data_IF_434798087550
#
_entry.id   IF_434798087550
#
_cell.length_a   1.000
_cell.length_b   1.000
_cell.length_c   1.000
_cell.angle_alpha   90.00
_cell.angle_beta   90.00
_cell.angle_gamma   90.00
#
_symmetry.space_group_name_H-M   'P 1'
#
loop_
_entity.id
_entity.type
_entity.pdbx_description
1 polymer ?
#
# COMPACT_ATOMS: atom_id res chain seq x y z
N UNK A 1 10.20 15.69 -3.75
CA UNK A 1 9.27 15.66 -4.53
C UNK A 1 7.92 15.45 -3.76
N UNK A 2 7.10 16.06 -3.39
CA UNK A 2 5.83 15.75 -2.64
C UNK A 2 4.87 15.28 -3.78
N UNK A 3 4.61 13.75 -3.89
CA UNK A 3 3.49 13.04 -4.38
C UNK A 3 2.58 13.47 -3.81
N UNK A 4 1.77 14.83 -4.50
CA UNK A 4 0.45 15.05 -4.14
C UNK A 4 -0.86 14.07 -4.42
N UNK A 5 -0.79 13.20 -3.76
CA UNK A 5 -2.59 12.48 -3.76
C UNK A 5 -3.20 12.90 -4.07
N UNK A 6 -3.92 13.29 -4.86
CA UNK A 6 -5.56 13.76 -5.06
C UNK A 6 -6.22 13.42 -4.17
N UNK A 7 -6.84 14.87 -3.78
CA UNK A 7 -7.50 14.95 -2.76
C UNK A 7 -8.78 13.70 -2.68
N UNK A 8 -8.71 12.61 -3.63
CA UNK A 8 -9.73 11.82 -3.73
C UNK A 8 -9.96 11.50 -2.36
N UNK A 9 -11.34 11.16 -2.07
CA UNK A 9 -11.93 10.88 -0.81
C UNK A 9 -11.11 9.65 -0.19
N UNK A 10 -11.09 9.54 0.83
CA UNK A 10 -10.59 8.15 1.92
C UNK A 10 -11.27 6.97 1.23
N UNK A 11 -12.50 7.19 1.16
CA UNK A 11 -13.36 5.81 0.72
C UNK A 11 -13.19 5.23 -0.60
N UNK A 12 -13.14 6.36 -1.39
CA UNK A 12 -12.47 5.71 -3.00
C UNK A 12 -11.55 4.95 -3.08
N UNK A 13 -10.41 5.53 -2.11
CA UNK A 13 -9.23 4.70 -1.95
C UNK A 13 -9.65 3.52 -0.97
N UNK A 14 -10.02 3.23 -0.58
CA UNK A 14 -10.32 2.55 0.41
C UNK A 14 -11.03 1.32 -0.24
N UNK A 15 -12.31 1.80 -1.49
CA UNK A 15 -12.65 0.68 -2.39
C UNK A 15 -11.81 0.54 -3.59
N UNK A 16 -10.91 0.94 -4.04
CA UNK A 16 -9.87 0.73 -4.50
C UNK A 16 -9.23 -0.68 -4.28
N UNK A 17 -8.47 -0.66 -2.53
CA UNK A 17 -7.79 -1.53 -2.15
C UNK A 17 -9.15 -2.73 -2.10
N UNK A 18 -10.21 -2.54 -1.80
CA UNK A 18 -11.15 -3.97 -1.39
C UNK A 18 -11.02 -4.39 -3.16
N UNK A 19 -11.46 -3.59 -3.97
CA UNK A 19 -11.53 -4.41 -5.37
C UNK A 19 -10.01 -5.13 -5.83
N UNK A 20 -8.88 -4.18 -5.16
CA UNK A 20 -7.38 -5.56 -5.21
C UNK A 20 -7.58 -6.83 -4.44
N UNK A 21 -7.98 -6.36 -3.48
CA UNK A 21 -8.26 -7.85 -2.65
C UNK A 21 -9.21 -8.44 -3.19
N UNK A 22 -10.41 -8.46 -3.91
CA UNK A 22 -10.99 -9.36 -4.12
C UNK A 22 -10.86 -9.76 -5.69
N UNK A 23 -10.10 -9.11 -6.44
CA UNK A 23 -9.95 -9.39 -8.17
C UNK A 23 -8.04 -10.08 -7.92
N UNK A 24 -7.51 -10.28 -6.90
CA UNK A 24 -6.03 -10.65 -6.77
C UNK A 24 -6.15 -12.05 -5.76
N UNK A 25 -7.60 -12.15 -5.13
CA UNK A 25 -7.70 -12.96 -3.80
C UNK A 25 -6.66 -12.64 -2.67
N UNK A 26 -6.30 -11.57 -2.63
CA UNK A 26 -5.41 -10.92 -0.94
C UNK A 26 -6.34 -11.60 0.08
N UNK A 27 -5.24 -12.45 0.96
CA UNK A 27 -6.21 -13.04 2.27
C UNK A 27 -6.43 -11.97 2.90
N UNK A 28 -5.71 -10.46 2.94
CA UNK A 28 -5.84 -9.54 4.19
C UNK A 28 -6.71 -8.45 3.00
N UNK A 29 -7.32 -7.19 3.70
CA UNK A 29 -7.67 -6.12 3.29
C UNK A 29 -6.19 -5.36 2.97
N UNK A 30 -5.65 -4.56 2.16
CA UNK A 30 -4.70 -3.42 2.24
C UNK A 30 -5.25 -2.88 3.47
N UNK A 31 -4.38 -2.27 4.27
CA UNK A 31 -4.53 -1.23 4.72
C UNK A 31 -4.37 0.13 4.22
N UNK A 32 -4.99 1.22 4.17
CA UNK A 32 -4.94 2.27 2.95
C UNK A 32 -4.77 3.59 4.05
N UNK A 33 -3.49 3.95 3.46
CA UNK A 33 -2.52 4.63 4.75
C UNK A 33 -2.23 6.14 3.25
N UNK A 34 -2.86 7.65 3.85
CA UNK A 34 -2.01 8.82 2.88
C UNK A 34 -0.41 8.97 2.95
N UNK A 35 -0.40 8.71 4.66
CA UNK A 35 1.20 9.24 4.55
C UNK A 35 1.87 8.13 4.48
N UNK A 36 3.08 8.08 3.60
CA UNK A 36 4.06 7.38 3.55
C UNK A 36 4.96 7.11 5.11
N UNK A 37 5.26 7.46 5.68
CA UNK A 37 5.82 7.50 7.15
C UNK A 37 5.29 6.38 8.25
N UNK A 38 4.23 7.11 7.93
CA UNK A 38 2.48 6.31 9.16
C UNK A 38 2.82 5.28 7.94
N UNK A 39 2.60 4.62 7.04
CA UNK A 39 2.50 3.49 6.03
C UNK A 39 4.24 2.30 6.20
N UNK A 40 5.24 3.14 6.30
CA UNK A 40 6.18 2.32 6.84
C UNK A 40 6.23 1.57 8.46
N UNK A 41 5.84 3.12 8.59
CA UNK A 41 5.97 2.96 10.61
C UNK A 41 4.76 1.59 10.91
N UNK A 42 3.35 1.76 10.48
CA UNK A 42 2.47 0.25 10.20
C UNK A 42 3.06 -1.44 9.74
N UNK A 43 3.68 -0.90 8.60
CA UNK A 43 4.38 -2.10 7.78
C UNK A 43 5.63 -2.98 9.04
N UNK A 44 6.51 -1.82 9.62
CA UNK A 44 7.58 -2.08 10.56
C UNK A 44 6.76 -3.11 11.59
N UNK A 45 5.49 -2.08 12.59
CA UNK A 45 5.06 -2.93 13.69
C UNK A 45 4.47 -3.60 13.51
N UNK A 46 3.74 -3.66 12.50
CA UNK A 46 2.71 -5.50 12.10
C UNK A 46 3.45 -6.07 11.37
N UNK A 47 2.68 -6.95 11.23
CA UNK A 47 3.56 -8.33 10.64
C UNK A 47 3.28 -8.30 8.97
N UNK A 48 2.87 -7.02 8.78
CA UNK A 48 2.25 -6.70 7.42
C UNK A 48 4.02 -6.21 6.68
N UNK A 49 4.98 -6.63 6.15
CA UNK A 49 5.90 -6.43 5.95
C UNK A 49 6.58 -5.47 4.47
N UNK A 50 5.46 -4.77 4.11
CA UNK A 50 5.80 -4.71 2.87
C UNK A 50 4.30 -3.08 2.53
N UNK A 51 4.97 -2.09 1.98
CA UNK A 51 4.14 -1.33 1.46
C UNK A 51 4.27 -1.34 -0.47
N UNK A 52 3.01 -0.95 -0.88
CA UNK A 52 2.40 -1.47 -2.46
C UNK A 52 1.95 0.18 -2.34
N UNK A 53 2.51 0.93 -3.36
CA UNK A 53 1.56 1.91 -3.95
C UNK A 53 0.83 1.24 -4.85
N UNK A 54 -0.53 1.77 -4.08
CA UNK A 54 -1.96 1.99 -4.69
C UNK A 54 -2.46 3.29 -5.23
N UNK A 55 -3.66 3.07 -5.91
CA UNK A 55 -3.94 4.16 -6.78
C UNK A 55 -4.33 5.74 -5.67
N UNK A 56 -3.04 6.58 -5.55
CA UNK A 56 -3.44 7.74 -4.82
C UNK A 56 -3.53 6.83 -3.20
N UNK A 57 -2.98 5.93 -2.80
CA UNK A 57 -2.51 5.80 -1.67
C UNK A 57 -1.53 4.41 -1.04
N UNK A 58 -0.70 4.61 0.04
CA UNK A 58 0.07 3.77 0.50
C UNK A 58 -0.85 2.66 0.87
N UNK A 59 -0.34 1.28 0.47
CA UNK A 59 -1.58 0.08 0.81
C UNK A 59 -0.35 -1.01 1.60
N UNK A 60 -0.66 -0.87 2.99
CA UNK A 60 0.51 -1.56 3.85
C UNK A 60 -0.21 -3.14 3.90
N UNK A 61 0.36 -4.50 3.47
CA UNK A 61 0.18 -6.13 2.93
C UNK A 61 1.64 -6.54 3.66
N UNK A 62 0.51 -7.78 3.79
CA UNK A 62 1.92 -9.08 3.90
C UNK A 62 2.79 -8.94 2.64
N UNK A 63 3.92 -9.52 3.46
CA UNK A 63 4.96 -10.07 2.13
C UNK A 63 3.98 -10.74 0.77
N UNK A 64 3.35 -11.71 1.37
CA UNK A 64 3.41 -12.54 0.11
C UNK A 64 1.82 -11.99 -0.81
N UNK A 65 1.51 -11.06 -0.13
CA UNK A 65 0.27 -10.42 -0.71
C UNK A 65 0.86 -9.55 -1.67
N UNK A 66 1.82 -8.27 -1.33
CA UNK A 66 2.72 -8.01 -2.35
C UNK A 66 3.03 -8.30 -3.08
N UNK A 67 3.98 -9.51 -3.18
CA UNK A 67 4.60 -10.49 -4.13
C UNK A 67 3.91 -10.88 -5.18
N UNK A 68 2.09 -10.82 -4.75
CA UNK A 68 0.95 -10.88 -5.97
C UNK A 68 0.36 -10.08 -6.44
N UNK A 69 0.72 -8.46 -5.88
CA UNK A 69 0.42 -7.43 -6.12
C UNK A 69 1.63 -6.91 -6.97
N UNK A 70 2.79 -7.32 -7.07
CA UNK A 70 3.50 -7.39 -7.80
C UNK A 70 4.09 -7.78 -9.38
N UNK A 71 3.30 -9.09 -9.02
CA UNK A 71 3.10 -9.83 -10.11
C UNK A 71 2.01 -9.74 -10.77
N UNK A 72 1.21 -8.52 -10.05
CA UNK A 72 -0.06 -7.71 -11.35
C UNK A 72 0.07 -6.47 -11.77
N UNK A 73 1.70 -6.11 -11.62
CA UNK A 73 1.88 -4.63 -11.61
C UNK A 73 1.62 -3.62 -11.25
N UNK A 74 1.79 -3.58 -9.85
CA UNK A 74 1.66 -2.82 -8.59
C UNK A 74 2.88 -2.67 -8.40
N UNK A 75 3.44 -1.53 -7.81
CA UNK A 75 4.69 -1.13 -7.44
C UNK A 75 5.21 -0.92 -5.64
N UNK A 76 6.11 -1.20 -5.44
CA UNK A 76 6.59 -1.47 -3.86
C UNK A 76 6.83 -0.07 -3.99
N UNK A 77 6.39 0.92 -2.88
CA UNK A 77 6.74 1.88 -2.13
C UNK A 77 8.17 1.90 -1.96
N UNK A 78 9.10 2.84 -2.55
CA UNK A 78 10.49 2.98 -2.08
C UNK A 78 10.61 3.35 -0.60
N UNK A 79 11.03 2.38 0.15
CA UNK A 79 11.23 2.12 1.50
C UNK A 79 12.08 3.76 1.68
N UNK A 80 11.56 4.50 2.49
CA UNK A 80 12.16 5.85 2.64
C UNK A 80 13.78 5.27 3.12
N UNK A 81 14.49 5.90 2.07
CA UNK A 81 15.80 5.67 1.66
C UNK A 81 16.37 5.46 3.05
N UNK A 82 17.20 4.86 4.01
CA UNK A 82 18.62 4.94 4.99
C UNK A 82 19.39 5.53 4.16
N UNK A 83 19.26 6.38 4.06
CA UNK A 83 20.73 7.21 3.29
C UNK A 83 20.26 9.16 3.34
N UNK A 84 20.94 9.46 4.37
CA UNK A 84 22.05 9.67 4.84
C UNK A 84 22.22 10.10 6.46
#
# INVERSE_FOLDING_TARGET
>A
MTTNFDNAPLKTLTDAAAKAKDALGLKYRPEVIRDEATAFRIAATTKAGAVILGEGAFWVVCLADAERLAANGYEYAPTPSAND
#
